data_IF_727260117991
#
_entry.id   IF_727260117991
#
_cell.length_a   1.000
_cell.length_b   1.000
_cell.length_c   1.000
_cell.angle_alpha   90.00
_cell.angle_beta   90.00
_cell.angle_gamma   90.00
#
_symmetry.space_group_name_H-M   'P 1'
#
loop_
_entity.id
_entity.type
_entity.pdbx_description
1 polymer ?
#
# COMPACT_ATOMS: atom_id res chain seq x y z
N UNK A 1 0.77 -1.64 -17.25
CA UNK A 1 -0.08 -3.31 -17.31
C UNK A 1 -1.34 -2.91 -17.92
N UNK A 2 -1.97 -3.62 -19.02
CA UNK A 2 -3.36 -3.30 -19.61
C UNK A 2 -4.53 -3.95 -18.20
N UNK A 3 -5.50 -2.63 -18.78
CA UNK A 3 -6.96 -3.37 -18.26
C UNK A 3 -7.45 -4.65 -18.87
N UNK A 4 -8.00 -5.62 -18.23
CA UNK A 4 -8.25 -7.10 -18.26
C UNK A 4 -7.34 -7.83 -17.78
N UNK A 5 -5.83 -7.72 -17.28
CA UNK A 5 -4.93 -7.68 -17.27
C UNK A 5 -4.82 -9.25 -16.20
N UNK A 6 -5.78 -9.25 -15.07
CA UNK A 6 -6.08 -9.86 -13.79
C UNK A 6 -7.24 -10.59 -14.04
N UNK A 7 -8.31 -10.54 -14.96
CA UNK A 7 -9.46 -10.95 -14.86
C UNK A 7 -9.80 -11.99 -15.01
N UNK A 8 -8.98 -13.12 -15.51
CA UNK A 8 -8.43 -14.42 -15.75
C UNK A 8 -8.33 -15.03 -14.25
N UNK A 9 -7.10 -14.46 -13.57
CA UNK A 9 -7.44 -14.76 -12.16
C UNK A 9 -8.23 -14.50 -11.39
N UNK A 10 -8.61 -13.42 -11.42
CA UNK A 10 -10.37 -13.12 -10.76
C UNK A 10 -11.13 -14.31 -11.14
N UNK A 11 -11.66 -14.69 -12.55
CA UNK A 11 -12.40 -15.63 -12.90
C UNK A 11 -12.23 -16.98 -12.34
N UNK A 12 -11.24 -17.60 -12.63
CA UNK A 12 -10.62 -19.30 -12.13
C UNK A 12 -10.62 -19.22 -11.05
N UNK A 13 -11.05 -18.64 -10.28
CA UNK A 13 -10.96 -18.66 -8.51
C UNK A 13 -9.84 -18.79 -7.62
N UNK A 14 -8.88 -18.55 -8.40
CA UNK A 14 -7.46 -18.66 -7.12
C UNK A 14 -7.29 -17.85 -6.14
N UNK A 15 -6.98 -18.84 -5.25
CA UNK A 15 -7.12 -17.72 -3.93
C UNK A 15 -5.89 -17.17 -3.77
N UNK A 16 -6.02 -15.68 -3.18
CA UNK A 16 -5.08 -14.71 -2.95
C UNK A 16 -5.04 -14.03 -1.84
N UNK A 17 -4.03 -13.85 -1.44
CA UNK A 17 -3.67 -13.56 0.18
C UNK A 17 -3.40 -11.98 -0.28
N UNK A 18 -4.10 -11.29 1.47
CA UNK A 18 -3.37 -9.89 1.47
C UNK A 18 -2.39 -9.98 2.66
N UNK A 19 -1.43 -9.75 2.81
CA UNK A 19 -0.32 -9.61 3.18
C UNK A 19 0.62 -8.43 3.74
N UNK A 20 1.32 -7.73 4.97
CA UNK A 20 1.91 -6.81 5.21
C UNK A 20 3.13 -7.01 4.41
N UNK A 21 3.53 -5.85 3.75
CA UNK A 21 4.72 -5.78 2.66
C UNK A 21 5.53 -6.68 2.14
N UNK A 22 4.85 -7.75 1.47
CA UNK A 22 4.97 -8.70 0.64
C UNK A 22 5.50 -10.39 1.75
N UNK A 23 5.33 -9.87 2.77
CA UNK A 23 5.71 -11.08 4.29
C UNK A 23 4.37 -11.89 4.20
N UNK A 24 4.58 -13.23 4.01
CA UNK A 24 3.46 -13.70 3.66
C UNK A 24 3.73 -14.42 5.22
N UNK A 25 4.43 -14.21 6.31
CA UNK A 25 3.92 -14.30 7.63
C UNK A 25 2.87 -13.60 8.19
N UNK A 26 2.65 -12.26 7.85
CA UNK A 26 1.76 -11.09 8.00
C UNK A 26 0.84 -10.88 7.24
N UNK A 27 -0.33 -11.89 7.69
CA UNK A 27 -1.91 -12.14 6.81
C UNK A 27 -2.30 -11.07 7.13
N UNK A 28 -3.21 -10.14 6.23
CA UNK A 28 -4.05 -9.37 6.62
C UNK A 28 -5.41 -9.50 5.74
N UNK A 29 -5.51 -10.64 4.84
CA UNK A 29 -6.84 -11.29 4.47
C UNK A 29 -6.46 -12.21 3.25
N UNK A 30 -7.35 -12.76 3.23
CA UNK A 30 -7.50 -14.14 1.69
C UNK A 30 -8.54 -14.12 1.31
N UNK A 31 -8.82 -14.58 -0.07
CA UNK A 31 -9.94 -14.07 -1.08
C UNK A 31 -10.56 -15.33 -0.59
N UNK A 32 -10.37 -16.40 -0.39
CA UNK A 32 -10.99 -18.01 -0.04
C UNK A 32 -12.28 -17.89 1.12
N UNK A 33 -12.08 -16.87 2.21
CA UNK A 33 -12.70 -16.67 3.17
C UNK A 33 -13.80 -15.35 2.95
N UNK A 34 -13.58 -14.62 2.40
CA UNK A 34 -14.56 -13.54 2.43
C UNK A 34 -13.34 -12.17 2.44
N UNK A 35 -12.53 -12.86 3.51
CA UNK A 35 -11.65 -11.10 4.18
C UNK A 35 -10.78 -10.04 2.96
N UNK A 36 -10.96 -10.93 1.57
CA UNK A 36 -10.11 -9.90 0.38
C UNK A 36 -11.29 -10.13 -0.54
N UNK A 37 -11.55 -8.79 -1.04
CA UNK A 37 -12.13 -9.01 -2.22
C UNK A 37 -11.51 -7.61 -3.18
N UNK A 38 -11.67 -8.32 -4.53
CA UNK A 38 -10.68 -8.27 -5.72
C UNK A 38 -11.70 -8.05 -6.96
N UNK A 39 -11.42 -6.65 -7.19
CA UNK A 39 -12.48 -6.38 -8.55
C UNK A 39 -11.45 -5.49 -9.39
N UNK A 40 -11.72 -6.10 -11.02
CA UNK A 40 -10.65 -5.65 -11.96
C UNK A 40 -11.60 -4.48 -12.34
N UNK A 41 -11.19 -2.97 -12.91
CA UNK A 41 -12.06 -2.07 -13.08
C UNK A 41 -10.87 -1.23 -14.72
N UNK A 42 -11.31 -0.35 -15.38
CA UNK A 42 -10.64 0.30 -15.93
C UNK A 42 -9.44 1.41 -15.55
N UNK A 43 -9.66 1.52 -14.07
CA UNK A 43 -8.43 2.16 -13.95
C UNK A 43 -7.59 1.15 -13.15
N UNK A 44 -7.82 0.12 -12.54
CA UNK A 44 -7.13 -1.05 -12.44
C UNK A 44 -7.82 -2.36 -11.12
N UNK A 45 -6.89 -2.78 -10.68
CA UNK A 45 -7.38 -3.88 -9.42
C UNK A 45 -7.67 -3.21 -8.05
N UNK A 46 -8.96 -3.22 -8.04
CA UNK A 46 -9.70 -2.37 -6.74
C UNK A 46 -9.48 -3.29 -5.94
N UNK A 47 -9.01 -2.90 -4.44
CA UNK A 47 -8.50 -4.25 -3.28
C UNK A 47 -9.37 -3.58 -2.21
N UNK A 48 -10.15 -4.55 -1.57
CA UNK A 48 -10.96 -4.23 -0.05
C UNK A 48 -10.51 -5.21 0.80
N UNK A 49 -9.85 -5.04 1.90
CA UNK A 49 -9.50 -5.81 3.36
C UNK A 49 -10.28 -5.86 4.25
N UNK A 50 -11.14 -6.66 5.10
CA UNK A 50 -11.43 -7.03 6.01
C UNK A 50 -10.31 -7.45 7.02
N UNK A 51 -9.58 -7.05 7.73
CA UNK A 51 -8.65 -7.70 8.54
C UNK A 51 -8.65 -8.32 9.46
N UNK A 52 -8.07 -9.54 9.87
CA UNK A 52 -8.33 -9.97 11.63
C UNK A 52 -7.96 -8.99 12.99
N UNK A 53 -8.88 -9.18 13.70
CA UNK A 53 -8.40 -8.12 14.75
C UNK A 53 -7.03 -9.36 15.85
N UNK A 54 -5.65 -8.68 15.06
CA UNK A 54 -4.06 -9.00 14.97
C UNK A 54 -3.49 -7.94 15.93
N UNK A 55 -2.22 -8.51 16.18
CA UNK A 55 -1.53 -7.16 16.92
C UNK A 55 -0.84 -6.05 15.09
N UNK A 56 -0.79 -7.18 14.67
CA UNK A 56 0.01 -6.81 12.73
C UNK A 56 -0.78 -6.26 12.61
N UNK A 57 -2.12 -6.55 12.27
CA UNK A 57 -3.20 -6.16 11.85
C UNK A 57 -3.38 -4.67 12.02
N UNK A 58 -3.35 -4.32 13.45
CA UNK A 58 -3.84 -3.49 14.21
C UNK A 58 -2.52 -2.16 13.82
N UNK A 59 -1.49 -2.03 13.64
CA UNK A 59 -0.36 -1.60 13.35
C UNK A 59 -0.28 -1.62 11.98
N UNK A 60 -0.68 -2.30 10.86
CA UNK A 60 -0.67 -1.75 9.66
C UNK A 60 -1.61 -0.97 9.47
N UNK A 61 -2.98 -0.92 10.09
CA UNK A 61 -4.38 0.06 10.20
C UNK A 61 -3.95 0.91 10.56
N UNK A 62 -2.72 1.61 11.78
CA UNK A 62 -3.14 2.68 12.16
C UNK A 62 -1.60 3.12 11.23
N UNK A 63 -0.56 2.81 11.28
CA UNK A 63 0.23 2.84 9.86
C UNK A 63 -0.62 3.78 8.70
N UNK A 64 -1.88 3.24 8.21
CA UNK A 64 -2.16 3.91 7.02
C UNK A 64 -2.87 4.98 7.58
N UNK A 65 -4.15 4.84 8.65
CA UNK A 65 -4.35 5.66 9.10
C UNK A 65 -3.79 7.34 8.84
N UNK A 66 -3.06 7.06 9.84
CA UNK A 66 -1.81 8.50 10.00
C UNK A 66 -0.94 8.94 8.75
N UNK A 67 -1.32 8.20 7.61
CA UNK A 67 -0.44 8.15 6.77
C UNK A 67 1.05 7.71 6.30
N UNK A 68 1.42 7.34 7.16
CA UNK A 68 2.60 6.99 7.10
C UNK A 68 2.83 5.81 5.50
N UNK A 69 1.74 4.70 5.50
CA UNK A 69 1.49 4.07 4.24
C UNK A 69 -0.05 4.66 3.78
N UNK A 70 0.44 4.64 2.05
CA UNK A 70 -0.67 5.23 1.64
C UNK A 70 -0.23 4.38 0.19
N UNK A 71 0.53 2.85 -0.21
CA UNK A 71 1.03 2.27 -1.29
C UNK A 71 0.42 1.00 -1.21
N UNK A 72 -0.08 0.33 -2.19
CA UNK A 72 -0.09 -0.72 -2.43
C UNK A 72 0.80 -1.68 -3.84
N UNK A 73 0.97 -2.62 -3.48
CA UNK A 73 2.10 -3.90 -4.50
C UNK A 73 1.25 -4.95 -4.62
N UNK A 74 1.61 -5.77 -5.16
CA UNK A 74 0.98 -7.08 -5.36
C UNK A 74 2.60 -8.52 -6.30
N UNK A 75 2.25 -9.10 -6.26
CA UNK A 75 3.48 -10.26 -6.72
C UNK A 75 2.53 -11.23 -7.92
N UNK A 76 3.08 -11.04 -8.85
CA UNK A 76 2.36 -11.42 -9.91
C UNK A 76 3.34 -12.65 -10.89
N UNK A 77 2.99 -13.45 -11.79
CA UNK A 77 3.66 -13.74 -12.92
C UNK A 77 2.67 -13.76 -13.87
N UNK A 78 3.91 -13.11 -15.03
CA UNK A 78 3.30 -12.52 -16.23
C UNK A 78 3.17 -14.17 -16.85
N UNK A 79 1.79 -14.19 -17.65
CA UNK A 79 1.15 -14.94 -18.20
C UNK A 79 1.36 -14.76 -20.00
N UNK A 80 1.01 -13.37 -20.30
CA UNK A 80 0.81 -13.26 -21.82
C UNK A 80 1.45 -11.36 -21.85
N UNK A 81 2.24 -10.98 -22.44
CA UNK A 81 3.06 -10.20 -22.75
C UNK A 81 2.98 -9.37 -24.27
N UNK A 82 3.55 -8.01 -24.71
CA UNK A 82 4.11 -8.05 -25.86
C UNK A 82 4.83 -6.88 -25.87
N UNK A 83 6.01 -7.28 -26.44
CA UNK A 83 7.20 -6.15 -26.55
C UNK A 83 6.90 -5.61 -28.12
N UNK A 84 6.79 -3.81 -28.02
CA UNK A 84 7.17 -3.28 -29.15
C UNK A 84 8.53 -2.48 -28.82
N UNK A 85 9.26 -2.62 -30.40
CA UNK A 85 10.12 -2.48 -30.28
C UNK A 85 10.25 -0.61 -30.69
N UNK A 86 10.87 0.13 -30.21
CA UNK A 86 10.74 1.64 -30.51
C UNK A 86 11.62 2.38 -31.13
N UNK A 87 12.83 1.39 -31.69
CA UNK A 87 14.16 1.70 -32.48
C UNK A 87 15.06 2.50 -31.59
N UNK A 88 15.99 2.97 -32.36
CA UNK A 88 17.26 3.45 -31.76
C UNK A 88 17.29 4.96 -30.47
N UNK A 89 15.83 5.36 -30.61
CA UNK A 89 15.24 6.38 -29.83
C UNK A 89 14.79 6.69 -28.83
N UNK A 90 14.16 5.04 -28.65
CA UNK A 90 12.85 4.43 -27.52
C UNK A 90 13.41 3.52 -26.44
N UNK A 91 12.78 3.44 -25.23
CA UNK A 91 12.91 2.31 -24.55
C UNK A 91 11.45 2.14 -25.20
N UNK A 92 11.99 0.59 -25.18
CA UNK A 92 10.92 -1.31 -25.77
C UNK A 92 9.46 -0.83 -24.70
N UNK A 93 8.54 -1.09 -25.51
CA UNK A 93 7.18 -1.01 -24.68
C UNK A 93 6.92 -2.52 -23.79
N UNK A 94 6.83 -2.50 -23.02
CA UNK A 94 6.36 -4.28 -22.69
C UNK A 94 4.82 -3.30 -21.77
N UNK A 95 3.73 -4.58 -22.40
CA UNK A 95 3.13 -4.18 -22.71
C UNK A 95 2.04 -5.81 -21.47
N UNK A 96 2.12 -5.65 -20.61
CA UNK A 96 1.60 -7.02 -19.63
C UNK A 96 -0.18 -7.16 -19.72
N UNK A 97 -0.47 -8.07 -20.36
CA UNK A 97 -2.07 -8.84 -20.91
C UNK A 97 -2.84 -9.54 -20.05
N UNK A 98 -1.97 -10.25 -19.60
CA UNK A 98 -2.54 -11.44 -18.54
C UNK A 98 -1.05 -11.92 -17.20
N UNK A 99 -2.12 -11.98 -16.20
CA UNK A 99 -1.16 -12.24 -15.24
C UNK A 99 -1.94 -13.26 -14.26
N UNK A 100 -0.79 -13.88 -13.46
CA UNK A 100 -1.63 -14.90 -12.46
C UNK A 100 -0.80 -14.10 -11.24
N UNK A 101 -2.01 -13.73 -10.78
CA UNK A 101 -2.31 -13.00 -9.19
C UNK A 101 -1.98 -13.97 -8.08
N UNK A 102 -1.05 -13.54 -7.16
CA UNK A 102 -0.82 -14.54 -6.17
C UNK A 102 -0.91 -13.39 -4.67
N UNK A 103 -0.84 -12.31 -4.82
CA UNK A 103 -0.91 -11.79 -3.20
C UNK A 103 -1.08 -9.82 -3.65
N UNK A 104 -1.90 -9.30 -2.48
CA UNK A 104 -1.72 -8.27 -2.84
C UNK A 104 -1.17 -7.15 -1.33
N UNK A 105 -0.46 -6.35 -1.47
CA UNK A 105 -0.06 -6.10 -0.10
C UNK A 105 -0.13 -4.35 -0.12
N UNK A 106 -0.29 -3.69 1.56
CA UNK A 106 0.03 -2.31 1.91
C UNK A 106 1.68 -2.32 1.82
N UNK A 107 2.57 -1.57 1.20
CA UNK A 107 3.62 -1.00 0.99
C UNK A 107 4.42 0.04 1.43
N UNK A 108 5.42 0.20 2.34
CA UNK A 108 6.49 1.41 2.26
C UNK A 108 7.17 1.77 0.81
N UNK A 109 7.43 1.03 0.02
CA UNK A 109 8.48 1.45 -1.44
C UNK A 109 7.17 0.53 -1.86
N UNK A 110 6.57 1.17 -2.96
CA UNK A 110 6.07 0.85 -4.19
C UNK A 110 6.76 0.44 -5.59
N UNK A 111 6.82 -0.82 -6.24
CA UNK A 111 7.56 -0.83 -7.47
C UNK A 111 6.78 0.74 -8.53
N UNK A 112 5.96 1.11 -8.13
CA UNK A 112 5.13 2.13 -9.13
C UNK A 112 3.93 3.17 -7.94
N UNK A 113 4.51 4.25 -8.23
CA UNK A 113 3.64 5.79 -7.51
C UNK A 113 2.15 5.72 -7.58
N UNK A 114 2.03 5.12 -8.49
CA UNK A 114 0.28 4.93 -8.86
C UNK A 114 -0.65 4.48 -8.17
N UNK A 115 -0.52 3.71 -7.43
CA UNK A 115 -1.03 2.80 -6.32
C UNK A 115 -1.70 4.05 -5.09
N UNK A 116 -2.49 3.30 -4.25
CA UNK A 116 -3.18 4.62 -3.12
C UNK A 116 -3.72 2.79 -2.15
N UNK A 117 -3.34 3.73 -0.82
CA UNK A 117 -4.40 2.83 0.13
C UNK A 117 -4.77 3.39 1.45
N UNK A 118 -5.92 3.35 1.34
CA UNK A 118 -6.75 4.42 2.39
C UNK A 118 -7.72 2.97 3.96
N UNK A 119 -7.69 3.38 4.65
CA UNK A 119 -8.06 2.51 6.22
C UNK A 119 -9.36 3.13 6.20
N UNK A 120 -10.61 2.58 5.68
CA UNK A 120 -12.07 2.93 5.75
C UNK A 120 -12.43 2.27 7.20
N UNK A 121 -13.12 3.33 7.95
CA UNK A 121 -13.61 2.78 9.38
C UNK A 121 -14.01 3.63 10.48
N UNK A 122 -13.70 5.00 10.35
CA UNK A 122 -13.46 5.91 11.44
C UNK A 122 -13.56 7.29 10.86
N UNK A 123 -14.49 7.98 10.97
CA UNK A 123 -14.36 9.33 10.53
C UNK A 123 -12.72 9.76 10.52
N UNK A 124 -12.32 10.60 9.60
CA UNK A 124 -10.79 10.64 10.38
C UNK A 124 -11.04 12.37 10.94
N UNK A 125 -10.97 13.04 12.05
CA UNK A 125 -11.20 13.97 12.55
C UNK A 125 -9.79 15.08 11.76
N UNK A 126 -10.59 15.87 10.87
CA UNK A 126 -9.35 16.83 10.25
C UNK A 126 -8.66 17.96 11.14
N UNK A 127 -7.40 17.48 11.29
CA UNK A 127 -6.66 18.63 12.26
C UNK A 127 -6.99 20.24 11.62
N UNK A 128 -7.20 20.64 13.16
CA UNK A 128 -7.55 21.95 12.85
C UNK A 128 -6.19 22.77 12.42
N UNK A 129 -6.57 23.97 11.25
CA UNK A 129 -5.65 24.76 10.94
C UNK A 129 -5.29 25.57 12.33
N UNK A 130 -3.80 25.96 12.97
CA UNK A 130 -3.85 26.66 13.71
C UNK A 130 -3.32 27.53 13.23
N UNK A 131 -3.53 29.00 13.16
CA UNK A 131 -2.99 30.54 12.51
C UNK A 131 -2.69 30.80 14.04
N UNK A 132 -1.37 30.76 14.03
CA UNK A 132 -0.91 31.53 15.19
C UNK A 132 0.62 32.31 14.58
N UNK A 133 0.95 33.72 13.98
CA UNK A 133 1.90 34.36 14.57
C UNK A 133 2.42 34.53 15.64
N UNK A 134 3.47 34.99 15.36
CA UNK A 134 4.98 34.86 16.51
C UNK A 134 4.73 35.80 17.61
N UNK A 135 5.17 35.08 18.88
CA UNK A 135 5.93 35.98 19.75
C UNK A 135 6.72 35.19 20.86
N UNK A 136 7.64 34.59 21.36
CA UNK A 136 8.00 33.72 23.15
C UNK A 136 7.56 34.11 24.42
N UNK A 137 6.99 33.45 24.89
CA UNK A 137 6.71 33.64 26.12
C UNK A 137 7.62 32.42 26.83
N UNK A 138 7.82 32.55 28.28
CA UNK A 138 8.95 31.28 29.23
C UNK A 138 8.10 30.30 29.35
N UNK A 139 9.42 29.14 29.15
CA UNK A 139 9.10 27.92 29.46
C UNK A 139 8.30 27.61 30.90
N UNK A 140 7.13 26.58 30.80
CA UNK A 140 6.69 25.79 32.51
C UNK A 140 7.38 24.78 32.24
N UNK A 141 8.13 24.07 33.15
CA UNK A 141 8.51 23.08 34.22
C UNK A 141 8.13 21.33 33.24
N UNK A 142 8.96 21.00 33.17
CA UNK A 142 9.15 19.18 33.08
C UNK A 142 7.67 18.71 33.32
N UNK A 143 6.61 18.10 32.06
CA UNK A 143 6.30 16.47 31.88
C UNK A 143 7.16 15.53 30.90
N UNK A 144 7.79 14.81 32.48
CA UNK A 144 8.78 13.98 31.26
C UNK A 144 8.16 12.87 30.76
N UNK A 145 7.63 13.23 29.50
CA UNK A 145 7.20 12.45 28.53
C UNK A 145 8.77 12.25 27.73
N UNK A 146 9.19 11.08 27.85
CA UNK A 146 10.53 10.77 27.40
C UNK A 146 10.54 10.09 25.77
N UNK A 147 10.21 11.49 24.96
CA UNK A 147 10.14 11.37 23.93
C UNK A 147 11.69 10.87 23.22
N UNK A 148 11.36 9.28 23.21
CA UNK A 148 12.33 9.21 22.08
C UNK A 148 12.69 9.39 21.19
N UNK A 149 12.88 10.51 20.64
CA UNK A 149 13.60 11.36 19.84
C UNK A 149 14.70 10.46 18.84
N UNK A 150 14.51 9.86 17.90
CA UNK A 150 15.41 8.71 17.50
C UNK A 150 16.33 9.87 16.33
N UNK A 151 16.98 10.98 16.87
CA UNK A 151 18.05 11.37 15.64
C UNK A 151 18.90 10.85 15.56
N UNK A 152 18.11 10.23 14.25
CA UNK A 152 19.81 9.08 13.31
C UNK A 152 20.62 9.77 12.47
N UNK A 153 21.81 10.59 12.72
CA UNK A 153 22.71 10.85 11.86
C UNK A 153 23.50 10.17 10.87
N UNK A 154 23.12 10.04 9.68
CA UNK A 154 23.47 8.80 9.19
C UNK A 154 24.73 9.75 8.38
N UNK A 155 25.79 10.11 9.02
CA UNK A 155 27.30 10.70 8.25
C UNK A 155 27.83 9.88 7.05
N UNK A 156 27.43 9.75 6.14
CA UNK A 156 28.72 8.73 4.62
C UNK A 156 29.85 9.09 4.97
N UNK A 157 30.65 8.19 5.07
CA UNK A 157 32.09 8.14 4.56
C UNK A 157 32.08 7.76 3.23
#
# INVERSE_FOLDING_TARGET
IKPGAFSKTLKDGTDIFAVWNHDTSAVLGRRKNGTLQLLEDDHGLHIEISPPDTPTAQEVRELIRQGFVDKMSFCFDVVKEVWTDNGDEGVDLREIKEVKLYEVSPVLFPAYDGTTVTARGCKPERPRELKQKAEPGPAPHSLDIKRRRLDVLLKQT
#
